data_IF_822583504861
#
_entry.id   IF_822583504861
#
_cell.length_a   1.000
_cell.length_b   1.000
_cell.length_c   1.000
_cell.angle_alpha   90.00
_cell.angle_beta   90.00
_cell.angle_gamma   90.00
#
_symmetry.space_group_name_H-M   'P 1'
#
loop_
_entity.id
_entity.type
_entity.pdbx_description
1 polymer ?
#
# COMPACT_ATOMS: atom_id res chain seq x y z
N UNK A 1 -9.27 -5.36 2.70
CA UNK A 1 -7.54 -5.50 2.23
C UNK A 1 -7.70 -6.88 1.39
N UNK A 2 -6.61 -6.89 0.19
CA UNK A 2 -5.76 -7.87 -0.14
C UNK A 2 -5.51 -8.33 -0.26
N UNK A 3 -5.68 -9.88 1.53
CA UNK A 3 -4.51 -10.63 1.52
C UNK A 3 -3.53 -11.37 -0.02
N UNK A 4 -2.46 -11.57 0.21
CA UNK A 4 -1.47 -12.34 -0.68
C UNK A 4 -2.46 -13.54 -1.56
N UNK A 5 -3.69 -14.25 -1.08
CA UNK A 5 -4.00 -15.09 -1.34
C UNK A 5 -4.15 -15.28 -2.96
N UNK A 6 -4.22 -13.95 -3.94
CA UNK A 6 -4.77 -13.66 -5.28
C UNK A 6 -3.27 -14.10 -6.00
N UNK A 7 -3.88 -15.65 -7.08
CA UNK A 7 -2.87 -15.97 -8.00
C UNK A 7 -1.99 -15.82 -8.83
N UNK A 8 -2.13 -14.09 -8.59
CA UNK A 8 -1.69 -13.13 -10.03
C UNK A 8 -0.99 -12.19 -9.16
N UNK A 9 -0.32 -12.46 -7.42
CA UNK A 9 0.49 -11.42 -7.14
C UNK A 9 2.01 -12.28 -7.01
N UNK A 10 2.80 -11.81 -7.33
CA UNK A 10 4.01 -12.73 -7.41
C UNK A 10 5.12 -12.84 -5.76
N UNK A 11 4.88 -11.57 -5.12
CA UNK A 11 5.83 -11.12 -4.37
C UNK A 11 5.29 -10.77 -3.00
N UNK A 12 5.75 -10.76 -1.71
CA UNK A 12 5.34 -9.71 -0.26
C UNK A 12 6.15 -8.96 -0.42
N UNK A 13 5.91 -7.77 -0.18
CA UNK A 13 6.75 -6.68 0.05
C UNK A 13 6.66 -5.92 1.21
N UNK A 14 7.64 -5.00 1.82
CA UNK A 14 7.41 -4.09 2.78
C UNK A 14 7.77 -2.32 2.66
N UNK A 15 6.90 -2.12 2.77
CA UNK A 15 6.85 -0.51 2.82
C UNK A 15 6.86 0.09 4.21
N UNK A 16 8.02 1.34 4.49
CA UNK A 16 7.86 1.58 5.80
C UNK A 16 7.91 3.12 5.90
N UNK A 17 6.62 3.43 7.11
CA UNK A 17 6.83 4.85 7.40
C UNK A 17 7.77 4.69 8.78
N UNK A 18 8.60 5.98 8.53
CA UNK A 18 9.34 6.62 9.86
C UNK A 18 8.63 7.47 10.58
N UNK A 19 7.66 6.93 11.43
CA UNK A 19 6.70 7.31 11.85
C UNK A 19 7.41 8.41 13.30
N UNK A 20 6.75 9.65 13.71
CA UNK A 20 7.37 10.53 14.36
C UNK A 20 7.98 10.38 15.81
N UNK A 21 8.97 10.39 16.21
CA UNK A 21 9.87 10.14 17.49
C UNK A 21 9.87 10.17 18.47
N UNK A 22 9.87 11.70 18.58
CA UNK A 22 9.55 12.64 19.69
C UNK A 22 8.21 12.71 20.42
N UNK A 23 7.18 13.07 19.76
CA UNK A 23 5.56 12.78 20.18
C UNK A 23 5.01 12.11 19.14
N UNK A 24 5.59 10.58 19.26
CA UNK A 24 4.70 9.43 18.52
C UNK A 24 3.23 9.76 19.22
N UNK A 25 1.85 9.93 18.42
CA UNK A 25 0.93 9.79 18.84
C UNK A 25 0.38 8.50 17.61
N UNK A 26 1.06 7.87 17.30
CA UNK A 26 0.49 6.60 16.15
C UNK A 26 -0.74 5.99 17.08
N UNK A 27 -1.65 5.63 16.11
CA UNK A 27 -2.91 5.07 16.96
C UNK A 27 -3.38 4.11 15.58
N UNK A 28 -3.95 3.02 15.66
CA UNK A 28 -4.10 2.05 14.38
C UNK A 28 -6.03 1.29 15.07
N UNK A 29 -7.02 1.77 14.30
CA UNK A 29 -8.29 1.16 14.67
C UNK A 29 -9.02 0.53 13.57
N UNK A 30 -9.92 0.17 13.41
CA UNK A 30 -10.64 -1.04 12.48
C UNK A 30 -9.52 -2.07 11.99
N UNK A 31 -9.99 -2.00 10.23
CA UNK A 31 -9.32 -2.96 9.30
C UNK A 31 -8.46 -2.69 9.24
N UNK A 32 -6.97 -2.89 10.06
CA UNK A 32 -5.52 -2.48 8.89
C UNK A 32 -5.03 -3.60 8.17
N UNK A 33 -4.02 -3.19 7.44
CA UNK A 33 -3.19 -3.94 6.78
C UNK A 33 -2.18 -4.73 7.74
N UNK A 34 -2.17 -6.32 7.04
CA UNK A 34 -1.25 -6.87 7.61
C UNK A 34 0.74 -6.17 7.48
N UNK A 35 0.78 -6.31 8.47
CA UNK A 35 2.14 -5.46 9.27
C UNK A 35 2.56 -5.19 10.63
N UNK A 36 3.60 -4.45 10.64
CA UNK A 36 4.24 -3.90 12.13
C UNK A 36 4.07 -2.77 12.71
N UNK A 37 3.09 -2.51 13.70
CA UNK A 37 2.65 -0.84 13.99
C UNK A 37 2.97 -0.74 15.28
N UNK A 38 4.03 0.02 15.32
CA UNK A 38 4.39 0.18 16.93
C UNK A 38 5.46 1.93 17.11
N UNK A 39 6.59 1.97 17.02
CA UNK A 39 7.31 3.35 17.04
C UNK A 39 7.37 3.79 15.64
N UNK A 40 7.37 2.88 14.70
CA UNK A 40 7.67 2.73 12.91
C UNK A 40 6.89 2.13 12.45
N UNK A 41 5.66 2.33 11.27
CA UNK A 41 4.55 1.26 10.79
C UNK A 41 5.86 0.86 9.34
N UNK A 42 5.36 -0.47 9.42
CA UNK A 42 5.55 -0.71 8.45
C UNK A 42 4.12 -1.82 7.56
N UNK A 43 4.27 -1.64 6.73
CA UNK A 43 3.43 -2.81 6.34
C UNK A 43 3.16 -3.52 5.30
N UNK A 44 2.80 -4.70 5.28
CA UNK A 44 2.95 -5.96 4.43
C UNK A 44 2.33 -5.88 3.00
N UNK A 45 2.33 -5.13 1.85
CA UNK A 45 1.75 -5.98 0.89
C UNK A 45 2.11 -6.76 -0.43
N UNK A 46 1.61 -6.73 -1.28
CA UNK A 46 1.24 -8.03 -2.54
C UNK A 46 1.63 -7.10 -3.46
N UNK A 47 2.52 -7.43 -4.06
CA UNK A 47 3.18 -6.96 -4.94
C UNK A 47 3.20 -8.10 -6.25
N UNK A 48 2.97 -7.28 -7.53
CA UNK A 48 2.50 -7.89 -9.28
C UNK A 48 4.10 -7.91 -9.75
N UNK A 49 4.78 -8.16 -9.78
CA UNK A 49 6.13 -7.85 -10.86
C UNK A 49 6.60 -8.40 -12.17
N UNK A 50 5.75 -9.37 -12.42
CA UNK A 50 5.30 -10.40 -13.71
C UNK A 50 4.45 -10.03 -15.15
N UNK A 51 4.52 -8.95 -15.18
CA UNK A 51 3.46 -8.17 -16.10
C UNK A 51 3.72 -6.31 -16.19
N UNK A 52 2.82 -6.46 -17.16
CA UNK A 52 2.71 -4.50 -17.83
C UNK A 52 2.04 -4.30 -17.11
N UNK A 53 1.55 -2.93 -16.53
CA UNK A 53 0.11 -2.37 -16.00
C UNK A 53 -0.94 -2.36 -16.97
N UNK A 54 -0.67 -2.19 -18.16
CA UNK A 54 -2.15 -2.28 -19.02
C UNK A 54 -2.63 -3.57 -18.98
N UNK A 55 -1.84 -4.56 -18.66
CA UNK A 55 -3.05 -6.20 -18.77
C UNK A 55 -3.54 -6.48 -17.37
N UNK A 56 -4.69 -6.29 -17.65
CA UNK A 56 -5.74 -6.21 -16.43
C UNK A 56 -5.32 -7.28 -15.38
N UNK A 57 -5.33 -7.22 -14.11
CA UNK A 57 -5.38 -8.32 -13.02
C UNK A 57 -6.43 -8.22 -12.26
N UNK A 58 -6.80 -9.53 -12.38
CA UNK A 58 -8.59 -9.64 -11.96
C UNK A 58 -7.88 -9.83 -9.70
N UNK A 59 -9.03 -8.84 -9.29
CA UNK A 59 -8.88 -8.46 -7.80
C UNK A 59 -10.55 -8.27 -7.68
N UNK A 60 -10.32 -8.84 -6.08
CA UNK A 60 -12.02 -8.78 -5.61
C UNK A 60 -12.41 -7.46 -5.66
N UNK A 61 -13.63 -6.98 -6.65
CA UNK A 61 -14.06 -5.59 -6.83
C UNK A 61 -15.36 -5.40 -5.91
N UNK A 62 -15.67 -6.24 -5.18
CA UNK A 62 -16.78 -6.47 -3.92
C UNK A 62 -16.67 -5.16 -3.44
N UNK A 63 -15.46 -5.10 -2.95
CA UNK A 63 -15.00 -3.77 -2.04
C UNK A 63 -13.78 -2.64 -2.28
N UNK A 64 -13.78 -1.39 -2.02
CA UNK A 64 -12.70 -0.65 -2.76
C UNK A 64 -11.51 -1.07 -1.50
N UNK A 65 -10.44 -0.52 -2.71
CA UNK A 65 -8.82 -1.01 -2.53
C UNK A 65 -7.28 0.38 -3.07
N UNK A 66 -7.24 0.63 -2.49
CA UNK A 66 -6.19 1.20 -3.11
C UNK A 66 -4.76 0.53 -3.71
N UNK A 67 -4.49 0.64 -4.88
CA UNK A 67 -3.07 0.20 -5.47
C UNK A 67 -1.87 1.08 -5.31
N UNK A 68 -0.76 0.74 -4.92
CA UNK A 68 0.37 1.68 -4.83
C UNK A 68 1.12 1.47 -5.88
N UNK A 69 1.58 2.40 -6.68
CA UNK A 69 2.16 2.08 -7.94
C UNK A 69 3.66 1.94 -7.27
N UNK A 70 3.65 0.82 -7.87
CA UNK A 70 5.99 0.41 -7.66
C UNK A 70 6.59 0.51 -9.00
N UNK A 71 7.63 1.29 -8.92
CA UNK A 71 8.72 1.17 -10.24
C UNK A 71 8.48 1.45 -11.57
N UNK A 72 6.55 2.09 -11.78
CA UNK A 72 6.09 2.10 -12.82
C UNK A 72 5.60 3.63 -12.76
N UNK A 73 5.31 4.27 -14.08
CA UNK A 73 4.22 5.52 -14.30
C UNK A 73 2.98 5.22 -14.16
N UNK A 74 2.78 3.80 -14.47
CA UNK A 74 1.03 3.85 -14.47
C UNK A 74 0.66 3.05 -13.50
N UNK A 75 -0.36 2.91 -13.17
CA UNK A 75 -1.56 2.01 -12.25
C UNK A 75 -1.74 1.00 -12.65
N UNK A 76 -1.30 -0.05 -12.28
CA UNK A 76 -2.18 -1.23 -12.17
C UNK A 76 -3.59 -1.29 -13.27
N UNK A 77 -4.20 -1.60 -14.16
CA UNK A 77 -5.20 -1.90 -14.79
C UNK A 77 -5.98 -3.36 -14.36
N UNK A 78 -6.79 -2.84 -13.50
CA UNK A 78 -8.50 -3.77 -12.65
C UNK A 78 -9.16 -3.97 -13.93
N UNK A 79 -9.52 -5.67 -14.12
CA UNK A 79 -10.59 -6.11 -14.89
C UNK A 79 -11.95 -5.63 -14.31
N UNK A 80 -13.07 -4.84 -14.67
CA UNK A 80 -14.30 -4.46 -13.96
C UNK A 80 -14.20 -3.34 -13.27
N UNK A 81 -13.18 -2.42 -13.15
CA UNK A 81 -12.59 -1.64 -12.41
C UNK A 81 -12.95 -0.09 -12.99
N UNK A 82 -13.28 0.46 -12.66
CA UNK A 82 -12.67 2.36 -13.29
C UNK A 82 -11.42 2.89 -12.58
N UNK A 83 -10.33 2.66 -12.25
CA UNK A 83 -9.39 3.12 -11.87
C UNK A 83 -9.28 4.83 -11.91
N UNK A 84 -8.68 5.87 -10.42
CA UNK A 84 -8.67 7.01 -10.71
C UNK A 84 -7.23 7.18 -9.69
N UNK A 85 -6.47 8.24 -10.13
CA UNK A 85 -4.96 8.07 -9.26
C UNK A 85 -5.97 9.19 -8.25
N UNK A 86 -5.04 9.28 -7.05
CA UNK A 86 -4.94 9.96 -5.75
C UNK A 86 -4.00 10.19 -5.15
N UNK A 87 -3.36 11.28 -4.40
CA UNK A 87 -2.33 11.19 -3.77
C UNK A 87 -2.73 11.37 -1.96
N UNK A 88 -2.04 10.66 -1.62
CA UNK A 88 -2.20 9.61 -0.39
C UNK A 88 -0.78 11.01 0.83
N UNK A 89 -1.32 11.40 1.85
CA UNK A 89 -0.01 12.16 2.72
C UNK A 89 -0.20 11.90 3.39
N UNK A 90 0.73 11.48 4.76
CA UNK A 90 0.99 10.52 6.17
C UNK A 90 1.70 11.87 6.40
N UNK A 91 1.49 12.30 7.78
CA UNK A 91 2.43 12.80 8.89
C UNK A 91 3.52 12.15 9.26
N UNK A 92 5.02 11.83 9.02
CA UNK A 92 6.12 11.39 9.12
C UNK A 92 7.04 12.47 9.83
N UNK A 93 8.45 11.84 10.23
CA UNK A 93 8.77 12.63 10.84
C UNK A 93 9.12 14.13 11.00
N UNK A 94 8.89 15.08 11.80
CA UNK A 94 9.19 16.18 12.06
C UNK A 94 10.63 16.58 12.03
N UNK A 95 10.89 16.77 10.52
CA UNK A 95 12.95 17.13 10.16
C UNK A 95 13.08 18.37 10.83
N UNK A 96 12.85 18.73 12.53
CA UNK A 96 13.93 19.75 12.78
C UNK A 96 15.19 19.48 13.01
N UNK A 97 16.15 19.81 12.19
CA UNK A 97 17.38 20.21 12.00
C UNK A 97 18.05 20.27 14.00
N UNK A 98 18.52 19.47 14.09
CA UNK A 98 19.42 19.73 15.52
C UNK A 98 20.94 19.65 15.53
#
# INVERSE_FOLDING_TARGET
MIKCAFQQISTKDLFGWDDENSDNNNSYRGSIPDGKFSSNTLIEYCCRTDGHATNAIILPTDSLFVLFKSNSHQCQHVQGMRVREEFLSWDTEDWSFR
#
